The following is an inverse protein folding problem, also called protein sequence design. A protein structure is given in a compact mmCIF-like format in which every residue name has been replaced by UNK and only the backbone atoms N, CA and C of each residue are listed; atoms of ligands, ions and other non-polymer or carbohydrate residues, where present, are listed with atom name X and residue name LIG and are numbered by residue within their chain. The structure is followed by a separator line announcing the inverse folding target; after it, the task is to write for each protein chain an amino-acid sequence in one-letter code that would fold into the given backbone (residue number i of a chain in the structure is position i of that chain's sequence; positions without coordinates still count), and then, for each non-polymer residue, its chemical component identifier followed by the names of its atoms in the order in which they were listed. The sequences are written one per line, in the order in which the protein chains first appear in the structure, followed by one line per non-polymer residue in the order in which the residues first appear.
data_IF_369252439194
#
_entry.id   IF_369252439194
#
_cell.length_a   1.000
_cell.length_b   1.000
_cell.length_c   1.000
_cell.angle_alpha   90.00
_cell.angle_beta   90.00
_cell.angle_gamma   90.00
#
_symmetry.space_group_name_H-M   'P 1'
#
loop_
_entity.id
_entity.type
_entity.pdbx_description
1 polymer ?
#
# COMPACT_ATOMS: atom_id res chain seq x y z
N UNK A 1 9.30 16.73 1.61
CA UNK A 1 10.40 15.55 2.37
C UNK A 1 10.25 14.17 0.85
N UNK A 2 11.35 13.64 0.38
CA UNK A 2 11.65 12.74 -0.79
C UNK A 2 11.02 11.80 -0.16
N UNK A 3 10.70 11.46 -1.78
CA UNK A 3 9.47 10.13 -1.65
C UNK A 3 9.76 9.11 -0.95
N UNK A 4 11.26 8.52 -0.81
CA UNK A 4 11.60 7.50 -0.01
C UNK A 4 11.76 7.58 0.96
N UNK A 5 11.97 8.67 1.64
CA UNK A 5 12.24 9.30 2.87
C UNK A 5 10.75 8.94 3.41
N UNK A 6 9.79 9.13 3.05
CA UNK A 6 8.19 9.27 3.49
C UNK A 6 7.92 8.04 3.25
N UNK A 7 8.49 6.99 2.08
CA UNK A 7 8.20 5.52 1.94
C UNK A 7 9.01 4.70 3.36
N UNK A 8 10.25 5.13 3.40
CA UNK A 8 11.12 4.42 4.60
C UNK A 8 9.74 4.85 6.20
N UNK A 9 9.54 5.83 6.39
CA UNK A 9 8.98 6.35 7.29
C UNK A 9 7.99 6.26 7.80
N UNK A 10 6.77 5.46 6.76
CA UNK A 10 5.62 4.79 6.79
C UNK A 10 6.12 3.41 6.64
N UNK A 11 6.95 3.13 6.04
CA UNK A 11 7.08 1.18 6.52
C UNK A 11 7.52 1.11 7.43
N UNK A 12 7.98 1.86 8.74
CA UNK A 12 8.43 2.05 9.83
C UNK A 12 7.50 2.19 10.83
N UNK A 13 6.02 2.85 10.82
CA UNK A 13 5.37 3.08 11.65
C UNK A 13 4.44 1.95 10.89
N UNK A 14 4.10 1.31 10.18
CA UNK A 14 3.45 -0.20 9.48
C UNK A 14 4.16 -1.59 10.18
N UNK A 15 5.51 -1.35 10.47
CA UNK A 15 5.82 -2.29 11.42
C UNK A 15 5.64 -2.45 12.55
N UNK A 16 5.36 -1.12 13.63
CA UNK A 16 5.31 -0.84 14.80
C UNK A 16 3.64 -1.47 15.34
N UNK A 17 3.24 -0.32 15.63
CA UNK A 17 1.40 -0.50 15.77
C UNK A 17 0.69 0.48 14.82
N UNK A 18 0.61 -0.08 13.68
CA UNK A 18 -0.14 1.06 12.54
C UNK A 18 -1.40 1.42 12.96
N UNK A 19 -2.30 2.38 12.79
CA UNK A 19 -3.23 2.85 12.65
C UNK A 19 -3.79 3.00 11.16
N UNK A 20 -5.55 2.92 11.05
CA UNK A 20 -5.78 3.44 9.81
C UNK A 20 -5.02 4.65 8.63
N UNK A 21 -4.96 5.54 9.29
CA UNK A 21 -4.27 7.03 8.87
C UNK A 21 -2.94 6.43 8.44
N UNK A 22 -2.18 5.70 9.25
CA UNK A 22 -0.63 5.42 8.77
C UNK A 22 -0.97 4.19 7.64
N UNK A 23 -1.84 3.09 7.50
CA UNK A 23 -2.48 2.57 6.46
C UNK A 23 -2.75 3.08 5.09
N UNK A 24 -3.76 4.32 5.25
CA UNK A 24 -4.03 5.08 4.22
C UNK A 24 -2.48 6.11 3.65
N UNK A 25 -2.18 6.41 4.40
CA UNK A 25 -0.88 6.91 3.76
C UNK A 25 0.02 6.12 2.95
N UNK A 26 0.03 4.82 3.33
CA UNK A 26 0.64 4.03 2.74
C UNK A 26 0.06 3.60 1.61
N UNK A 27 -1.44 3.60 1.68
CA UNK A 27 -1.95 3.15 0.35
C UNK A 27 -1.61 4.78 -0.53
N UNK A 28 -1.91 5.77 -0.06
CA UNK A 28 -1.38 7.09 -0.64
C UNK A 28 -0.17 7.34 -1.51
N UNK A 29 0.85 6.90 -1.07
CA UNK A 29 2.36 6.69 -1.54
C UNK A 29 2.20 5.42 -2.55
N UNK A 30 1.76 4.89 -2.46
CA UNK A 30 1.88 3.41 -3.03
C UNK A 30 1.09 3.90 -4.67
N UNK A 31 0.31 4.81 -4.68
CA UNK A 31 -1.00 5.27 -5.90
C UNK A 31 -0.19 5.89 -6.49
N UNK A 32 0.65 6.90 -5.66
CA UNK A 32 1.57 7.97 -5.89
C UNK A 32 2.61 7.63 -6.87
N UNK A 33 3.24 6.40 -6.28
CA UNK A 33 4.34 5.89 -7.25
C UNK A 33 3.43 4.98 -8.28
N UNK A 34 2.65 4.38 -8.40
CA UNK A 34 2.24 4.10 -9.18
C UNK A 34 1.91 4.96 -10.74
N UNK A 35 0.87 5.72 -10.39
CA UNK A 35 0.76 6.85 -11.36
C UNK A 35 2.27 7.92 -11.60
N UNK A 36 3.04 7.81 -10.96
CA UNK A 36 4.10 8.65 -11.45
C UNK A 36 5.18 7.75 -12.30
N UNK A 37 5.50 6.26 -11.82
CA UNK A 37 6.49 5.20 -12.44
C UNK A 37 5.08 4.98 -13.96
N UNK A 38 4.17 5.16 -13.95
CA UNK A 38 3.45 4.25 -15.15
C UNK A 38 4.44 4.05 -16.31
N UNK A 39 4.65 3.04 -16.48
CA UNK A 39 5.34 2.62 -18.15
C UNK A 39 3.96 1.82 -18.58
N UNK A 40 4.50 1.49 -20.15
CA UNK A 40 4.13 0.83 -20.68
C UNK A 40 4.50 -1.09 -20.10
N UNK A 41 4.44 -1.32 -18.92
CA UNK A 41 4.86 -2.36 -18.40
C UNK A 41 3.29 -2.89 -17.94
N UNK A 42 2.87 -4.78 -18.27
CA UNK A 42 1.73 -5.06 -18.09
C UNK A 42 1.84 -5.34 -16.23
N UNK A 43 3.11 -5.76 -15.66
CA UNK A 43 3.18 -5.96 -14.77
C UNK A 43 2.80 -4.50 -13.63
N UNK A 44 2.87 -3.52 -14.05
CA UNK A 44 2.62 -2.50 -13.37
C UNK A 44 1.06 -1.89 -13.06
N UNK A 45 0.42 -2.20 -14.67
CA UNK A 45 -0.90 -2.59 -14.87
C UNK A 45 -1.51 -3.24 -13.82
N UNK A 46 -1.09 -4.21 -13.35
CA UNK A 46 -1.41 -5.55 -12.29
C UNK A 46 -1.16 -4.94 -10.79
N UNK A 47 -0.73 -4.18 -10.57
CA UNK A 47 -0.10 -3.71 -9.26
C UNK A 47 -0.98 -2.38 -9.55
N UNK A 48 -1.02 -1.56 -10.21
CA UNK A 48 -2.20 -0.36 -10.16
C UNK A 48 -3.90 -1.29 -9.38
N UNK A 49 -4.11 -2.26 -10.21
CA UNK A 49 -5.57 -2.95 -10.65
C UNK A 49 -5.59 -3.34 -9.15
N UNK A 50 -4.53 -4.17 -8.79
CA UNK A 50 -5.05 -4.77 -7.01
C UNK A 50 -5.13 -3.63 -6.49
N UNK A 51 -3.83 -2.68 -6.47
CA UNK A 51 -4.12 -1.51 -5.13
C UNK A 51 -5.47 -0.39 -5.51
N UNK A 52 -6.01 -0.16 -6.21
CA UNK A 52 -6.86 0.95 -6.67
C UNK A 52 -8.36 -0.44 -6.02
N UNK A 53 -8.40 -1.47 -6.48
CA UNK A 53 -9.07 -2.12 -5.64
C UNK A 53 -9.33 -2.24 -4.06
N UNK A 54 -8.52 -2.52 -4.00
CA UNK A 54 -8.18 -2.85 -2.18
C UNK A 54 -8.49 -1.72 -1.61
N UNK A 55 -8.06 0.11 -1.95
CA UNK A 55 -8.10 1.03 -2.32
C UNK A 55 -9.54 2.00 -2.12
N UNK A 56 -10.31 1.28 -3.18
CA UNK A 56 -11.78 1.85 -3.15
C UNK A 56 -12.49 0.89 -1.78
N UNK A 57 -12.40 0.02 -1.14
CA UNK A 57 -12.84 -0.84 -0.72
C UNK A 57 -12.47 -0.31 0.99
N UNK A 58 -11.39 -0.52 1.59
CA UNK A 58 -10.83 -0.03 2.89
C UNK A 58 -10.50 1.54 2.79
N UNK A 59 -10.18 2.27 1.90
CA UNK A 59 -9.33 3.76 2.11
C UNK A 59 -10.35 4.78 1.63
N UNK A 60 -11.46 4.22 1.01
CA UNK A 60 -12.77 5.47 0.70
C UNK A 60 -12.97 6.65 1.42
N UNK A 61 -12.99 5.94 2.74
CA UNK A 61 -13.08 7.43 4.38
C UNK A 61 -11.90 7.87 4.17
N UNK A 62 -10.66 7.58 3.46
CA UNK A 62 -9.37 8.17 3.72
C UNK A 62 -8.82 8.95 2.60
N UNK A 63 -9.52 8.65 1.87
CA UNK A 63 -9.57 9.94 0.40
C UNK A 63 -8.88 11.04 0.32
N UNK A 64 -8.85 11.61 1.64
CA UNK A 64 -8.09 12.93 1.99
C UNK A 64 -7.16 13.19 2.60
N UNK A 65 -6.41 11.54 3.32
CA UNK A 65 -5.33 11.23 3.42
C UNK A 65 -4.11 11.62 2.10
N UNK A 66 -3.71 12.50 2.33
CA UNK A 66 -1.76 12.95 1.94
C UNK A 66 -0.58 12.72 2.62
N UNK A 67 0.07 12.35 1.77
CA UNK A 67 1.80 12.46 2.70
C UNK A 67 2.17 13.37 1.94
N UNK A 68 3.01 14.63 2.64
CA UNK A 68 3.36 16.11 2.20
C UNK A 68 5.14 15.29 1.19
N UNK A 69 4.68 14.37 0.54
CA UNK A 69 6.31 14.24 -0.52
C UNK A 69 6.68 14.30 -1.26
N UNK A 70 7.26 14.96 -2.09
CA UNK A 70 7.54 14.44 -3.93
C UNK A 70 6.89 13.49 -4.14
N UNK A 71 6.28 14.00 -5.07
CA UNK A 71 6.46 11.92 -6.48
C UNK A 71 7.69 11.65 -6.49
N UNK A 72 7.64 10.50 -6.82
CA UNK A 72 8.71 9.49 -7.10
C UNK A 72 9.51 9.84 -8.47
N UNK A 73 10.59 10.04 -9.09
CA UNK A 73 11.24 10.98 -10.10
C UNK A 73 11.46 9.85 -11.00
N UNK A 74 12.02 8.67 -10.11
CA UNK A 74 12.30 8.04 -11.01
C UNK A 74 12.16 6.27 -10.73
N UNK A 75 12.29 5.40 -11.83
CA UNK A 75 11.98 4.08 -11.53
C UNK A 75 12.93 3.02 -11.39
N UNK A 76 13.97 3.51 -9.90
CA UNK A 76 14.75 2.89 -10.09
C UNK A 76 14.75 1.75 -9.02
N UNK A 77 15.70 0.75 -8.80
CA UNK A 77 15.53 -0.51 -8.06
C UNK A 77 15.43 -0.31 -6.40
N UNK A 78 16.32 0.73 -5.97
CA UNK A 78 16.18 1.64 -4.88
C UNK A 78 14.36 1.81 -4.54
N UNK A 79 13.77 2.81 -5.21
CA UNK A 79 12.34 2.82 -5.43
C UNK A 79 11.31 1.92 -5.62
N UNK A 80 11.81 1.00 -6.40
CA UNK A 80 11.28 -0.06 -6.49
C UNK A 80 10.87 -1.19 -5.10
N UNK A 81 11.92 -1.57 -4.70
CA UNK A 81 12.20 -2.18 -3.28
C UNK A 81 11.35 -1.20 -2.15
N UNK A 82 11.66 0.19 -2.02
CA UNK A 82 10.65 1.22 -0.99
C UNK A 82 9.42 0.58 -1.34
N UNK A 83 8.96 1.02 -2.42
CA UNK A 83 7.43 0.28 -2.73
C UNK A 83 6.73 -0.90 -2.43
N UNK A 84 7.79 -1.81 -2.60
CA UNK A 84 7.15 -3.62 -2.51
C UNK A 84 7.27 -3.45 -1.24
N UNK A 85 8.25 -3.05 -0.39
CA UNK A 85 8.79 -3.39 1.30
C UNK A 85 7.48 -2.73 1.83
N UNK A 86 6.62 -1.63 1.53
CA UNK A 86 5.45 -0.97 2.12
C UNK A 86 4.45 -1.35 1.59
N UNK A 87 4.26 -1.90 0.49
CA UNK A 87 2.56 -2.63 0.45
C UNK A 87 2.85 -3.93 0.59
N UNK A 88 4.05 -4.43 1.18
CA UNK A 88 4.13 -5.70 1.96
C UNK A 88 4.03 -5.26 3.10
N UNK A 89 4.21 -4.52 4.25
CA UNK A 89 4.06 -4.28 5.46
C UNK A 89 2.00 -3.54 5.39
N UNK A 90 1.69 -3.06 4.55
CA UNK A 90 0.42 -2.89 4.24
C UNK A 90 -0.46 -4.20 4.03
N UNK A 91 -0.34 -5.53 3.45
CA UNK A 91 -0.61 -6.49 3.68
C UNK A 91 -0.61 -7.57 4.82
N UNK A 92 0.80 -6.84 5.79
CA UNK A 92 0.52 -7.78 6.59
C UNK A 92 -0.39 -6.99 7.70
N UNK A 93 0.24 -5.39 7.99
CA UNK A 93 -1.40 -4.95 8.34
C UNK A 93 -2.58 -5.43 8.46
N UNK A 94 -3.51 -5.92 7.03
CA UNK A 94 -4.51 -6.17 6.39
C UNK A 94 -4.73 -7.88 7.30
N UNK A 95 -3.73 -8.06 7.33
CA UNK A 95 -3.66 -9.27 7.91
C UNK A 95 -3.34 -9.67 9.16
N UNK A 96 -3.24 -8.13 10.57
CA UNK A 96 -3.56 -8.61 11.38
C UNK A 96 -4.98 -7.99 11.96
N UNK A 97 -5.69 -7.43 10.94
CA UNK A 97 -6.75 -7.39 11.16
C UNK A 97 -7.93 -8.29 10.96
N UNK A 98 -7.13 -9.36 9.73
CA UNK A 98 -8.13 -10.06 9.91
C UNK A 98 -8.08 -11.71 10.56
N UNK A 99 -7.48 -11.29 11.67
CA UNK A 99 -7.51 -11.81 12.98
C UNK A 99 -8.27 -11.52 14.12
N UNK A 100 -8.34 -9.77 14.07
CA UNK A 100 -8.64 -8.95 14.91
C UNK A 100 -10.35 -10.23 15.46
N UNK A 101 -10.56 -10.14 16.68
CA UNK A 101 -11.93 -11.16 17.46
C UNK A 101 -12.63 -9.32 17.54
N UNK A 102 -12.17 -8.29 17.86
CA UNK A 102 -12.90 -6.80 17.09
C UNK A 102 -14.25 -6.95 15.93
N UNK A 103 -13.23 -7.24 15.12
CA UNK A 103 -14.09 -7.06 14.09
C UNK A 103 -15.18 -8.24 13.64
N UNK A 104 -16.11 -7.86 12.64
CA UNK A 104 -17.00 -9.14 12.44
C UNK A 104 -16.19 -10.14 11.44
N UNK A 105 -16.59 -11.30 11.11
CA UNK A 105 -16.30 -12.62 9.86
C UNK A 105 -16.29 -11.71 8.29
N UNK A 106 -17.56 -10.59 8.48
CA UNK A 106 -17.37 -9.76 7.15
C UNK A 106 -16.03 -8.96 6.97
N UNK A 107 -15.75 -8.74 7.56
CA UNK A 107 -14.98 -7.56 7.92
C UNK A 107 -13.41 -7.88 7.80
N UNK A 108 -13.18 -9.13 8.87
CA UNK A 108 -12.06 -10.12 8.33
C UNK A 108 -11.53 -10.64 7.64
N UNK A 109 -12.51 -11.25 6.28
CA UNK A 109 -12.61 -11.88 5.59
C UNK A 109 -12.02 -10.46 4.23
N UNK A 110 -12.88 -9.70 4.37
CA UNK A 110 -12.25 -8.26 3.56
C UNK A 110 -11.22 -8.15 3.71
N UNK A 111 -10.65 -8.08 4.94
CA UNK A 111 -9.10 -7.97 5.40
C UNK A 111 -7.87 -8.72 4.83
N UNK A 112 -8.40 -10.09 4.67
CA UNK A 112 -7.51 -11.39 4.62
C UNK A 112 -7.42 -11.34 2.84
N UNK A 113 -8.69 -10.77 2.60
CA UNK A 113 -8.77 -10.69 0.70
C UNK A 113 -7.50 -9.68 0.49
N UNK A 114 -7.91 -8.63 0.88
CA UNK A 114 -7.11 -7.63 0.46
C UNK A 114 -5.51 -7.27 0.92
N UNK A 115 -5.04 -8.21 1.86
CA UNK A 115 -3.42 -9.05 2.44
C UNK A 115 -3.69 -10.00 1.04
N UNK A 116 -3.82 -10.45 -0.03
CA UNK A 116 -3.54 -11.66 -0.41
C UNK A 116 -3.70 -10.59 -1.90
N UNK A 117 -4.33 -9.59 -1.93
CA UNK A 117 -4.12 -8.88 -3.20
C UNK A 117 -2.95 -8.33 -3.26
N UNK A 118 -2.77 -7.37 -1.92
CA UNK A 118 -1.67 -6.39 -1.71
C UNK A 118 -0.02 -7.14 -1.50
N UNK A 119 -0.38 -8.74 -1.63
CA UNK A 119 0.72 -9.46 -1.76
C UNK A 119 1.16 -9.72 -3.21
N UNK A 120 -0.17 -9.73 -4.11
CA UNK A 120 0.13 -9.76 -5.52
C UNK A 120 0.56 -8.63 -5.98
N UNK A 121 0.28 -7.80 -5.86
CA UNK A 121 0.77 -6.39 -5.88
C UNK A 121 2.43 -6.25 -6.16
N UNK A 122 2.66 -6.30 -4.63
CA UNK A 122 4.38 -6.65 -4.20
C UNK A 122 4.72 -7.18 -4.97
N UNK A 123 4.20 -9.04 -5.12
CA UNK A 123 4.88 -9.70 -6.40
C UNK A 123 5.20 -9.40 -7.64
N UNK A 124 3.81 -8.45 -8.07
CA UNK A 124 4.11 -8.14 -9.59
C UNK A 124 5.19 -6.87 -10.03
N UNK A 125 5.80 -6.62 -8.89
CA UNK A 125 7.26 -5.43 -8.96
C UNK A 125 8.91 -5.92 -8.53
N UNK A 126 8.02 -7.43 -8.23
CA UNK A 126 9.63 -7.84 -8.02
C UNK A 126 10.24 -8.59 -9.12
#
# INVERSE_FOLDING_TARGET
MKYIEAANQINALLRDEPDDLVAGGAMYLACEAWKQLAGSDIAWDRFGLELLDVRARHYSDHQDVTVDAEGPVRDDAETRLAVTDMVEQLARYHQRCAVDGRLGLAGRLSHDAAAQQLRRAAAALG
#
